data_IF_646808769553
#
_entry.id   IF_646808769553
#
_cell.length_a   1.000
_cell.length_b   1.000
_cell.length_c   1.000
_cell.angle_alpha   90.00
_cell.angle_beta   90.00
_cell.angle_gamma   90.00
#
_symmetry.space_group_name_H-M   'P 1'
#
loop_
_entity.id
_entity.type
_entity.pdbx_description
1 polymer ?
#
# COMPACT_ATOMS: atom_id res chain seq x y z
N UNK A 1 49.65 54.01 -32.13
CA UNK A 1 48.55 53.26 -31.86
C UNK A 1 49.42 52.42 -31.09
N UNK A 2 48.98 52.57 -29.97
CA UNK A 2 50.01 52.17 -28.39
C UNK A 2 49.74 50.36 -28.70
N UNK A 3 50.85 49.62 -28.63
CA UNK A 3 50.55 48.01 -28.24
C UNK A 3 50.23 47.82 -27.06
N UNK A 4 50.02 48.55 -26.60
CA UNK A 4 49.14 48.47 -24.90
C UNK A 4 48.03 48.33 -24.96
N UNK A 5 47.14 49.22 -25.65
CA UNK A 5 45.67 49.75 -26.15
C UNK A 5 45.35 48.34 -27.36
N UNK A 6 45.99 47.60 -27.86
CA UNK A 6 45.63 46.22 -28.73
C UNK A 6 45.86 45.03 -27.16
N UNK A 7 46.52 45.04 -26.77
CA UNK A 7 46.02 44.11 -25.93
C UNK A 7 45.28 43.95 -24.74
N UNK A 8 44.58 44.68 -24.73
CA UNK A 8 43.44 45.47 -23.29
C UNK A 8 42.03 45.18 -24.42
N UNK A 9 42.32 45.61 -26.04
CA UNK A 9 40.86 45.23 -26.86
C UNK A 9 40.83 43.83 -26.69
N UNK A 10 41.93 43.18 -27.11
CA UNK A 10 42.38 41.56 -27.56
C UNK A 10 41.69 40.90 -26.12
N UNK A 11 41.68 41.34 -24.98
CA UNK A 11 41.63 40.60 -23.49
C UNK A 11 40.38 41.17 -23.03
N UNK A 12 39.71 42.24 -23.64
CA UNK A 12 38.09 42.57 -23.34
C UNK A 12 37.59 41.29 -24.35
N UNK A 13 37.73 41.18 -26.16
CA UNK A 13 36.65 40.45 -27.07
C UNK A 13 37.28 39.28 -26.41
N UNK A 14 38.24 38.39 -25.74
CA UNK A 14 38.56 37.18 -25.46
C UNK A 14 36.96 37.05 -24.01
N UNK A 15 36.77 37.75 -22.98
CA UNK A 15 36.29 37.78 -21.76
C UNK A 15 34.69 37.57 -22.26
N UNK A 16 34.35 38.00 -23.59
CA UNK A 16 32.88 38.45 -24.23
C UNK A 16 32.56 37.03 -24.03
N UNK A 17 33.12 36.20 -24.65
CA UNK A 17 32.94 35.34 -25.34
C UNK A 17 32.63 33.95 -24.29
N UNK A 18 32.85 34.19 -23.02
CA UNK A 18 32.54 32.83 -22.10
C UNK A 18 31.25 32.90 -21.16
N UNK A 19 30.15 33.46 -21.74
CA UNK A 19 29.09 33.53 -21.30
C UNK A 19 28.00 32.82 -22.08
N UNK A 20 27.85 31.49 -22.64
CA UNK A 20 26.71 31.13 -23.11
C UNK A 20 26.87 30.24 -21.51
N UNK A 21 25.72 31.00 -20.77
CA UNK A 21 25.16 30.39 -20.18
C UNK A 21 24.27 29.03 -20.68
N UNK A 22 24.68 28.00 -20.63
CA UNK A 22 23.48 27.32 -20.91
C UNK A 22 22.82 27.19 -19.84
N UNK A 23 21.70 28.01 -20.21
CA UNK A 23 20.20 27.20 -18.84
C UNK A 23 20.50 25.96 -19.33
N UNK A 24 20.56 25.21 -18.50
CA UNK A 24 20.29 24.07 -18.14
C UNK A 24 18.40 24.06 -17.40
N UNK A 25 17.69 23.89 -18.95
CA UNK A 25 16.48 23.45 -18.59
C UNK A 25 16.18 22.52 -17.84
N UNK A 26 16.52 22.93 -16.85
CA UNK A 26 15.19 22.04 -15.66
C UNK A 26 14.12 21.40 -15.83
N UNK A 27 14.27 20.95 -17.12
CA UNK A 27 12.47 20.05 -17.33
C UNK A 27 12.10 19.44 -16.42
N UNK A 28 11.46 20.48 -15.41
CA UNK A 28 10.72 19.55 -14.09
C UNK A 28 10.08 18.23 -14.66
N UNK A 29 10.84 16.68 -14.08
CA UNK A 29 10.59 15.89 -14.76
C UNK A 29 9.39 15.22 -13.94
N UNK A 30 8.41 15.40 -14.89
CA UNK A 30 6.91 14.56 -14.60
C UNK A 30 7.23 13.88 -13.30
N UNK A 31 6.55 14.00 -12.19
CA UNK A 31 6.70 12.68 -11.33
C UNK A 31 5.88 11.50 -11.93
N UNK A 32 5.06 11.50 -12.89
CA UNK A 32 3.73 10.64 -13.02
C UNK A 32 4.11 10.18 -14.39
N UNK A 33 5.40 10.85 -15.29
CA UNK A 33 5.60 10.37 -16.72
C UNK A 33 5.48 8.53 -16.89
N UNK A 34 4.54 8.42 -17.51
CA UNK A 34 4.83 6.72 -17.49
C UNK A 34 4.30 6.03 -16.42
N UNK A 35 3.05 6.69 -15.82
CA UNK A 35 2.57 6.07 -15.03
C UNK A 35 2.09 4.63 -14.68
N UNK A 36 1.36 4.01 -15.90
CA UNK A 36 0.98 2.53 -16.15
C UNK A 36 1.85 1.69 -15.60
N UNK A 37 2.62 1.69 -16.74
CA UNK A 37 3.80 1.41 -17.26
C UNK A 37 4.81 1.12 -15.77
N UNK A 38 5.35 2.03 -15.13
CA UNK A 38 6.13 2.24 -13.92
C UNK A 38 5.34 1.15 -12.92
N UNK A 39 3.83 1.14 -12.89
CA UNK A 39 2.93 0.56 -11.71
C UNK A 39 3.45 -0.76 -12.22
N UNK A 40 3.16 -0.95 -13.15
CA UNK A 40 3.07 -2.45 -13.69
C UNK A 40 4.28 -3.30 -13.51
N UNK A 41 5.53 -2.58 -13.62
CA UNK A 41 6.57 -3.13 -13.04
C UNK A 41 7.30 -2.83 -12.03
N UNK A 42 6.58 -1.86 -11.42
CA UNK A 42 6.52 -2.06 -9.74
C UNK A 42 5.77 -3.56 -9.19
N UNK A 43 4.77 -3.70 -9.59
CA UNK A 43 3.44 -5.12 -9.33
C UNK A 43 4.66 -5.67 -9.79
N UNK A 44 4.93 -6.12 -10.77
CA UNK A 44 5.98 -7.18 -11.03
C UNK A 44 7.19 -7.44 -10.06
N UNK A 45 7.87 -6.52 -9.63
CA UNK A 45 8.84 -6.66 -8.59
C UNK A 45 8.18 -6.97 -7.11
N UNK A 46 7.06 -6.59 -6.74
CA UNK A 46 6.53 -7.44 -5.39
C UNK A 46 6.14 -8.71 -5.92
N UNK A 47 5.61 -9.06 -6.46
CA UNK A 47 5.33 -10.15 -7.08
C UNK A 47 6.58 -11.24 -7.12
N UNK A 48 7.60 -11.08 -7.59
CA UNK A 48 8.98 -11.45 -7.46
C UNK A 48 9.20 -11.67 -6.59
N UNK A 49 9.29 -10.57 -5.13
CA UNK A 49 9.71 -10.76 -4.07
C UNK A 49 8.69 -11.69 -3.20
N UNK A 50 7.09 -11.53 -3.49
CA UNK A 50 6.47 -12.56 -2.71
C UNK A 50 6.53 -13.86 -3.11
N UNK A 51 6.86 -14.26 -4.27
CA UNK A 51 6.77 -15.40 -4.94
C UNK A 51 8.29 -16.03 -4.21
N UNK A 52 9.56 -15.26 -4.07
CA UNK A 52 10.71 -15.62 -3.40
C UNK A 52 10.46 -15.61 -1.99
N UNK A 53 9.90 -15.44 -1.30
CA UNK A 53 9.71 -15.49 -0.12
C UNK A 53 10.80 -15.80 0.86
N UNK A 54 11.83 -15.31 0.63
CA UNK A 54 12.77 -15.46 1.18
C UNK A 54 13.27 -15.28 3.03
N UNK A 55 11.90 -14.63 3.19
CA UNK A 55 12.26 -14.81 5.08
C UNK A 55 10.72 -15.20 5.44
N UNK A 56 10.07 -15.81 4.87
CA UNK A 56 9.16 -16.53 5.08
C UNK A 56 7.87 -16.14 5.37
N UNK A 57 7.61 -14.42 5.27
CA UNK A 57 7.20 -13.20 5.77
C UNK A 57 6.31 -12.74 4.46
N UNK A 58 6.01 -13.23 3.36
CA UNK A 58 5.12 -12.85 2.07
C UNK A 58 4.27 -14.18 2.20
N UNK A 59 3.11 -13.06 1.76
CA UNK A 59 1.82 -13.93 1.26
C UNK A 59 1.39 -13.42 -0.11
N UNK A 60 0.89 -14.09 -1.14
CA UNK A 60 -0.22 -13.85 -2.42
C UNK A 60 -1.24 -13.83 -1.85
N UNK A 61 -2.36 -12.75 -1.79
CA UNK A 61 -3.84 -13.39 -1.00
C UNK A 61 -4.63 -12.94 -1.80
N UNK A 62 -5.20 -13.61 -2.80
CA UNK A 62 -6.33 -13.63 -3.61
C UNK A 62 -7.58 -13.25 -3.17
N UNK A 63 -8.23 -12.20 -4.08
CA UNK A 63 -9.24 -11.72 -3.41
C UNK A 63 -10.47 -12.01 -3.00
N UNK A 64 -10.79 -11.96 -1.82
CA UNK A 64 -11.98 -12.67 -1.09
C UNK A 64 -13.18 -12.40 -1.98
N UNK A 65 -13.26 -11.56 -2.79
CA UNK A 65 -14.73 -11.92 -3.87
C UNK A 65 -14.61 -12.86 -4.68
N UNK A 66 -13.35 -13.50 -4.88
CA UNK A 66 -12.95 -15.09 -5.82
C UNK A 66 -13.48 -16.28 -5.32
N UNK A 67 -14.21 -16.87 -5.50
CA UNK A 67 -14.56 -18.14 -5.58
C UNK A 67 -13.33 -19.01 -5.75
N UNK A 68 -13.13 -19.83 -4.84
CA UNK A 68 -11.94 -20.57 -4.96
C UNK A 68 -11.93 -22.03 -5.33
N UNK A 69 -11.37 -22.65 -6.44
CA UNK A 69 -11.53 -24.39 -6.73
C UNK A 69 -10.09 -24.22 -6.92
N UNK A 70 -9.44 -25.97 -5.87
CA UNK A 70 -8.19 -25.93 -6.20
C UNK A 70 -7.85 -26.51 -7.91
N UNK A 71 -7.36 -26.00 -8.66
CA UNK A 71 -6.97 -26.56 -10.15
C UNK A 71 -6.14 -27.83 -10.25
N UNK A 72 -6.42 -28.36 -11.39
CA UNK A 72 -5.44 -29.73 -11.77
C UNK A 72 -4.30 -29.93 -11.31
N UNK A 73 -3.43 -28.82 -11.01
CA UNK A 73 -1.70 -28.64 -10.58
C UNK A 73 -1.62 -28.12 -9.01
N UNK A 74 -2.82 -27.97 -8.12
CA UNK A 74 -2.53 -27.31 -7.09
C UNK A 74 -2.50 -26.02 -7.01
N UNK A 75 -2.77 -25.18 -8.46
CA UNK A 75 -3.04 -23.84 -8.31
C UNK A 75 -4.23 -23.68 -8.28
N UNK A 76 -4.51 -22.26 -7.78
CA UNK A 76 -5.70 -21.98 -7.34
C UNK A 76 -6.48 -21.18 -8.69
N UNK A 77 -7.74 -21.39 -8.71
CA UNK A 77 -8.06 -21.32 -10.41
C UNK A 77 -9.55 -20.54 -10.01
N UNK A 78 -9.69 -19.29 -10.47
CA UNK A 78 -11.38 -18.36 -10.44
C UNK A 78 -12.32 -19.82 -10.97
N UNK A 79 -13.56 -19.56 -10.43
CA UNK A 79 -14.65 -20.10 -10.85
C UNK A 79 -15.32 -20.46 -12.21
N UNK A 80 -14.47 -19.24 -13.03
CA UNK A 80 -14.77 -19.58 -14.49
C UNK A 80 -13.34 -20.64 -15.05
N UNK A 81 -12.52 -20.93 -14.61
CA UNK A 81 -11.39 -21.91 -14.77
C UNK A 81 -10.29 -21.23 -15.30
N UNK A 82 -10.44 -19.63 -15.14
CA UNK A 82 -9.39 -18.85 -14.90
C UNK A 82 -7.68 -19.01 -13.86
N UNK A 83 -7.06 -18.99 -14.15
CA UNK A 83 -6.12 -18.60 -13.38
C UNK A 83 -5.80 -17.60 -12.83
N UNK A 84 -5.54 -17.17 -11.00
CA UNK A 84 -5.22 -16.23 -10.74
C UNK A 84 -4.27 -15.61 -11.62
N UNK A 85 -4.07 -14.33 -11.75
CA UNK A 85 -3.42 -13.22 -12.18
C UNK A 85 -2.48 -12.31 -10.89
N UNK A 86 -1.48 -11.53 -11.75
CA UNK A 86 -0.98 -10.66 -10.15
C UNK A 86 -2.02 -10.01 -9.80
N UNK A 87 -2.53 -9.24 -10.24
CA UNK A 87 -3.53 -8.39 -10.32
C UNK A 87 -4.76 -8.63 -9.89
N UNK A 88 -5.02 -9.92 -9.27
CA UNK A 88 -6.24 -10.63 -8.50
C UNK A 88 -6.10 -10.51 -7.24
N UNK A 89 -4.74 -10.01 -6.68
CA UNK A 89 -4.40 -10.93 -5.52
C UNK A 89 -4.01 -9.69 -4.68
N UNK A 90 -3.43 -9.42 -3.35
CA UNK A 90 -2.83 -8.53 -2.60
C UNK A 90 -1.66 -8.67 -2.27
N UNK A 91 -0.73 -8.36 -1.90
CA UNK A 91 0.67 -9.11 -1.66
C UNK A 91 0.98 -8.15 -0.20
N UNK A 92 0.83 -9.26 0.78
CA UNK A 92 1.43 -8.55 2.35
C UNK A 92 2.62 -8.98 2.84
N UNK A 93 3.10 -8.35 3.19
CA UNK A 93 4.60 -8.93 3.91
C UNK A 93 4.80 -8.57 5.39
N UNK A 94 4.41 -9.38 6.45
CA UNK A 94 4.66 -9.06 7.74
C UNK A 94 6.02 -8.88 8.67
N UNK A 95 5.80 -7.77 8.94
CA UNK A 95 6.97 -7.62 10.29
C UNK A 95 6.85 -7.90 11.55
N UNK A 96 5.46 -7.80 11.84
CA UNK A 96 4.94 -8.34 13.04
C UNK A 96 3.98 -9.11 12.68
N UNK A 97 3.97 -11.02 13.04
CA UNK A 97 3.26 -11.34 12.67
C UNK A 97 2.56 -12.24 14.19
N UNK A 98 1.30 -11.83 14.40
CA UNK A 98 0.78 -12.98 16.20
C UNK A 98 0.78 -14.14 15.14
N UNK A 99 0.75 -15.06 16.63
CA UNK A 99 0.80 -16.63 16.22
C UNK A 99 -0.88 -16.63 16.63
N UNK A 100 -1.87 -15.95 17.41
CA UNK A 100 -2.93 -16.18 18.14
C UNK A 100 -3.19 -14.69 17.31
N UNK A 101 -4.90 -15.16 18.14
CA UNK A 101 -5.83 -13.51 17.21
C UNK A 101 -7.26 -13.98 16.08
N UNK A 102 -8.27 -12.86 16.36
CA UNK A 102 -9.06 -12.90 15.27
C UNK A 102 -9.02 -12.07 14.45
N UNK A 103 -9.14 -12.44 13.16
CA UNK A 103 -8.96 -11.65 12.25
C UNK A 103 -10.82 -10.87 11.60
N UNK A 104 -10.64 -9.65 11.45
CA UNK A 104 -12.43 -8.80 11.01
C UNK A 104 -12.61 -9.90 10.39
N UNK A 105 -14.21 -10.51 10.16
CA UNK A 105 -14.83 -10.33 9.16
C UNK A 105 -15.21 -9.18 8.41
N UNK A 106 -16.56 -9.57 7.28
CA UNK A 106 -16.63 -8.29 6.55
C UNK A 106 -17.58 -7.43 7.32
N UNK A 107 -18.46 -7.56 8.19
CA UNK A 107 -19.29 -6.44 8.53
C UNK A 107 -18.54 -6.29 9.96
N UNK A 108 -17.35 -6.53 10.20
CA UNK A 108 -16.88 -5.91 11.42
C UNK A 108 -16.05 -4.38 11.30
N UNK A 109 -15.61 -3.59 12.17
CA UNK A 109 -14.44 -2.36 12.13
C UNK A 109 -13.05 -3.00 12.30
N UNK A 110 -12.42 -2.41 12.18
CA UNK A 110 -11.15 -2.54 12.53
C UNK A 110 -10.62 -1.13 12.99
N UNK A 111 -9.94 -1.16 13.94
CA UNK A 111 -8.97 -0.13 14.70
C UNK A 111 -7.46 0.28 14.25
N UNK A 112 -7.11 0.52 13.17
CA UNK A 112 -5.60 1.01 12.77
C UNK A 112 -4.60 2.06 12.96
N UNK A 113 -3.12 1.91 13.12
CA UNK A 113 -2.62 2.86 12.40
C UNK A 113 -1.75 2.51 11.15
N UNK A 114 -1.51 3.61 10.16
CA UNK A 114 -1.37 3.27 8.87
C UNK A 114 -1.04 4.43 8.18
N UNK A 115 -0.01 4.17 7.14
CA UNK A 115 0.21 5.40 5.96
C UNK A 115 0.15 4.36 4.76
N UNK A 116 -0.36 5.66 3.90
CA UNK A 116 -0.72 4.75 2.15
C UNK A 116 0.38 6.06 1.28
N UNK A 117 1.53 5.21 0.67
CA UNK A 117 1.92 5.85 -0.34
C UNK A 117 1.66 5.28 -1.76
N UNK A 118 1.79 6.00 -3.07
CA UNK A 118 2.09 5.93 -4.48
C UNK A 118 3.30 5.19 -4.16
N UNK A 119 3.58 4.69 -5.83
CA UNK A 119 5.46 4.02 -5.98
C UNK A 119 6.01 5.49 -6.24
N UNK A 120 6.33 6.53 -6.39
CA UNK A 120 6.89 7.80 -6.29
C UNK A 120 7.39 8.27 -4.80
N UNK A 121 6.46 7.39 -3.81
CA UNK A 121 6.69 7.59 -2.52
C UNK A 121 6.33 8.89 -1.52
N UNK A 122 4.75 9.48 -2.84
CA UNK A 122 3.91 10.63 -2.25
C UNK A 122 3.13 9.94 -1.37
N UNK A 123 2.96 10.62 -0.29
CA UNK A 123 2.03 9.91 0.77
C UNK A 123 0.37 10.57 0.65
N UNK A 124 -0.50 9.97 0.12
CA UNK A 124 -1.88 10.36 -0.13
C UNK A 124 -2.96 10.19 1.22
N UNK A 125 -1.97 9.11 2.20
CA UNK A 125 -3.10 9.23 3.64
C UNK A 125 -2.25 9.01 4.66
N UNK A 126 -3.33 8.62 5.68
CA UNK A 126 -2.59 8.00 6.90
C UNK A 126 -2.79 9.19 8.30
N UNK A 127 -2.39 8.29 9.65
CA UNK A 127 -3.02 8.57 11.06
C UNK A 127 -1.26 9.04 11.50
N UNK A 128 -0.77 8.57 11.12
CA UNK A 128 0.90 8.91 11.83
C UNK A 128 2.03 9.25 11.08
N UNK A 129 3.01 10.05 11.57
CA UNK A 129 4.19 10.90 10.59
C UNK A 129 5.49 10.44 11.14
N UNK A 130 6.14 9.81 10.41
CA UNK A 130 7.96 9.39 10.70
C UNK A 130 7.55 8.02 10.25
N UNK A 131 8.78 7.38 10.51
CA UNK A 131 9.26 6.04 9.79
C UNK A 131 8.30 5.00 10.43
N UNK A 132 8.10 3.73 10.14
CA UNK A 132 7.28 2.81 11.58
C UNK A 132 8.70 2.40 12.28
N UNK A 133 8.36 2.47 13.07
CA UNK A 133 9.22 2.48 14.69
C UNK A 133 8.33 1.72 15.88
N UNK A 134 8.49 1.00 16.28
CA UNK A 134 8.01 0.13 17.43
C UNK A 134 6.74 1.42 18.55
N UNK A 135 7.99 2.43 19.01
CA UNK A 135 8.00 3.54 19.57
C UNK A 135 7.01 4.32 19.39
N UNK A 136 6.61 4.42 18.39
CA UNK A 136 5.42 4.95 18.11
C UNK A 136 3.90 4.68 18.85
N UNK A 137 3.86 4.71 19.79
CA UNK A 137 2.58 4.38 20.79
C UNK A 137 1.63 5.21 20.59
N UNK A 138 0.51 5.02 21.49
CA UNK A 138 -0.86 5.60 21.55
C UNK A 138 -1.02 6.48 22.07
N UNK A 139 -0.05 7.32 22.51
CA UNK A 139 0.66 8.54 23.20
C UNK A 139 0.62 9.88 22.11
N UNK A 140 1.40 9.65 20.97
CA UNK A 140 1.32 10.49 19.93
C UNK A 140 0.23 10.50 18.90
N UNK A 141 0.26 9.50 18.98
CA UNK A 141 -1.13 9.11 17.51
C UNK A 141 -2.17 8.31 17.97
N UNK A 142 -3.36 8.60 17.43
CA UNK A 142 -4.52 7.98 17.51
C UNK A 142 -4.79 7.27 16.36
N UNK A 143 -5.03 5.78 16.65
CA UNK A 143 -5.81 5.10 15.41
C UNK A 143 -7.13 5.10 14.71
N UNK A 144 -7.09 5.06 13.78
CA UNK A 144 -8.62 5.57 12.80
C UNK A 144 -9.30 4.43 13.15
N UNK A 145 -10.81 4.35 12.60
CA UNK A 145 -11.63 3.20 12.35
C UNK A 145 -12.31 2.77 11.41
N UNK A 146 -12.07 1.78 10.61
CA UNK A 146 -12.53 1.55 9.74
C UNK A 146 -13.69 0.53 9.40
N UNK A 147 -14.90 0.60 8.80
CA UNK A 147 -15.91 -0.36 8.77
C UNK A 147 -14.98 -1.19 7.33
N UNK A 148 -14.83 -2.74 7.82
CA UNK A 148 -14.31 -3.56 6.80
C UNK A 148 -14.44 -3.43 4.76
N UNK A 149 -16.30 -3.54 5.12
CA UNK A 149 -16.84 -3.33 4.20
C UNK A 149 -16.87 -2.39 3.33
N UNK A 150 -16.43 -0.87 4.05
CA UNK A 150 -16.15 0.43 3.41
C UNK A 150 -14.98 0.71 2.95
N UNK A 151 -13.60 -0.18 3.13
CA UNK A 151 -12.43 0.32 2.34
C UNK A 151 -12.15 -0.40 1.36
N UNK A 152 -11.45 -0.19 0.38
CA UNK A 152 -11.41 -1.00 -1.28
C UNK A 152 -10.75 -2.00 -1.03
N UNK A 153 -11.35 -2.85 -1.62
CA UNK A 153 -11.36 -4.61 -1.88
C UNK A 153 -9.84 -5.33 -1.80
N UNK A 154 -8.86 -4.15 -1.98
CA UNK A 154 -7.61 -5.01 -1.66
C UNK A 154 -7.66 -5.04 -0.05
N UNK A 155 -7.83 -3.58 0.65
CA UNK A 155 -7.84 -3.92 2.13
C UNK A 155 -8.62 -4.71 2.83
N UNK A 156 -10.21 -4.91 2.24
CA UNK A 156 -10.74 -6.20 2.59
C UNK A 156 -10.19 -7.29 2.69
N UNK A 157 -9.24 -7.42 1.43
CA UNK A 157 -8.69 -8.57 1.19
C UNK A 157 -7.22 -9.40 2.52
N UNK A 158 -6.70 -8.21 2.87
CA UNK A 158 -5.65 -8.36 3.37
C UNK A 158 -6.10 -8.30 4.68
N UNK A 159 -7.09 -7.63 5.13
CA UNK A 159 -7.66 -7.57 7.00
C UNK A 159 -8.01 -8.84 7.20
N UNK A 160 -9.15 -10.09 6.25
CA UNK A 160 -9.52 -11.10 6.29
C UNK A 160 -8.72 -12.39 5.97
N UNK A 161 -9.29 -13.24 6.70
CA UNK A 161 -8.62 -14.65 7.19
C UNK A 161 -9.08 -15.09 5.26
N UNK A 162 -7.80 -15.28 4.73
CA UNK A 162 -8.40 -16.12 3.13
C UNK A 162 -8.52 -17.51 3.29
N UNK A 163 -9.25 -18.25 2.57
CA UNK A 163 -9.41 -19.37 2.05
C UNK A 163 -8.51 -20.05 1.45
N UNK A 164 -8.38 -19.79 0.76
CA UNK A 164 -7.47 -19.58 -0.48
C UNK A 164 -5.85 -19.68 -0.42
N UNK A 165 -5.52 -18.62 0.79
CA UNK A 165 -3.92 -18.88 0.65
C UNK A 165 -3.86 -19.87 1.79
N UNK A 166 -3.10 -20.81 1.89
CA UNK A 166 -2.92 -21.60 3.01
C UNK A 166 -1.99 -20.98 3.99
N UNK A 167 -1.98 -20.75 5.18
CA UNK A 167 -1.62 -20.03 6.15
C UNK A 167 -1.88 -18.79 6.45
N UNK A 168 -2.38 -18.17 5.74
CA UNK A 168 -3.05 -16.61 6.04
C UNK A 168 -3.93 -16.77 6.46
N UNK A 169 -3.83 -15.79 7.49
CA UNK A 169 -4.81 -16.10 8.94
C UNK A 169 -6.04 -14.95 9.08
N UNK A 170 -5.42 -13.50 8.32
CA UNK A 170 -5.62 -12.18 7.89
C UNK A 170 -4.99 -11.85 9.03
N UNK A 171 -4.93 -10.10 9.13
CA UNK A 171 -4.59 -9.17 10.09
C UNK A 171 -5.26 -9.39 11.38
N UNK A 172 -4.76 -9.97 12.46
CA UNK A 172 -4.70 -9.89 13.96
C UNK A 172 -4.78 -8.48 14.68
N UNK A 173 -5.22 -8.39 15.74
CA UNK A 173 -4.40 -7.10 16.62
C UNK A 173 -2.95 -7.92 16.89
N UNK A 174 -1.96 -6.58 16.64
CA UNK A 174 -0.71 -6.50 16.93
C UNK A 174 -0.19 -7.08 15.57
N UNK A 175 -0.97 -7.23 14.52
CA UNK A 175 -0.06 -7.65 13.61
C UNK A 175 0.38 -6.19 12.84
N UNK A 176 1.49 -5.99 12.21
CA UNK A 176 2.39 -5.28 11.31
C UNK A 176 2.66 -5.72 9.80
N UNK A 177 2.24 -4.75 9.07
CA UNK A 177 2.52 -5.54 7.18
C UNK A 177 2.68 -4.33 6.27
N UNK A 178 3.57 -4.59 5.43
CA UNK A 178 3.10 -3.96 4.16
C UNK A 178 2.25 -4.54 3.39
N UNK A 179 1.17 -3.74 2.50
CA UNK A 179 0.47 -4.51 1.70
C UNK A 179 0.26 -3.59 0.76
N UNK A 180 0.68 -4.40 -0.71
CA UNK A 180 0.80 -4.04 -1.89
C UNK A 180 -0.44 -4.10 -2.68
N UNK A 181 -1.08 -3.09 -3.31
CA UNK A 181 -2.76 -3.39 -3.85
C UNK A 181 -2.50 -3.21 -5.29
N UNK A 182 -3.02 -3.85 -5.82
CA UNK A 182 -3.09 -3.60 -7.69
C UNK A 182 -4.17 -2.17 -7.79
N UNK A 183 -4.30 -1.24 -8.57
CA UNK A 183 -4.97 -0.47 -8.83
C UNK A 183 -6.67 -1.23 -9.18
N UNK A 184 -6.46 -2.37 -9.65
CA UNK A 184 -7.88 -3.14 -9.84
C UNK A 184 -8.43 -3.71 -8.63
N UNK A 185 -7.87 -3.62 -7.34
CA UNK A 185 -8.49 -3.58 -6.31
C UNK A 185 -8.31 -2.91 -5.22
N UNK A 186 -7.96 -1.42 -6.10
CA UNK A 186 -8.02 -0.23 -5.07
C UNK A 186 -9.20 0.83 -5.78
N UNK A 187 -8.56 2.09 -6.49
CA UNK A 187 -9.73 2.91 -7.18
C UNK A 187 -9.47 2.83 -9.05
N UNK A 188 -9.03 1.38 -9.64
CA UNK A 188 -9.24 0.87 -11.07
C UNK A 188 -8.38 2.08 -11.76
N UNK A 189 -8.62 2.26 -13.12
CA UNK A 189 -8.24 2.91 -14.00
C UNK A 189 -8.58 4.23 -14.20
N UNK A 190 -9.50 5.18 -13.21
CA UNK A 190 -9.95 6.46 -12.93
C UNK A 190 -9.35 6.94 -11.98
N UNK A 191 -9.00 6.50 -10.90
CA UNK A 191 -8.80 6.67 -9.63
C UNK A 191 -9.57 7.46 -8.22
N UNK A 192 -9.12 8.25 -7.80
CA UNK A 192 -9.84 8.97 -6.50
C UNK A 192 -9.14 10.08 -5.86
N UNK A 193 -9.83 11.43 -6.29
CA UNK A 193 -8.81 12.21 -5.37
C UNK A 193 -7.50 12.79 -5.79
N UNK A 194 -6.25 12.52 -4.95
CA UNK A 194 -5.09 12.90 -5.84
C UNK A 194 -4.47 11.85 -6.28
N UNK A 195 -4.79 10.54 -5.73
CA UNK A 195 -4.69 9.52 -5.98
C UNK A 195 -5.10 8.94 -8.00
N UNK A 196 -3.87 8.90 -8.70
CA UNK A 196 -4.15 8.73 -10.32
C UNK A 196 -4.67 7.42 -10.66
N UNK A 197 -5.52 7.28 -11.57
CA UNK A 197 -5.82 6.17 -11.99
C UNK A 197 -4.74 5.57 -12.27
N UNK A 198 -4.39 3.58 -12.38
CA UNK A 198 -3.06 2.85 -12.14
C UNK A 198 -2.42 3.27 -11.35
N UNK A 199 -2.94 3.51 -10.46
CA UNK A 199 -2.23 3.29 -9.01
C UNK A 199 -1.90 2.07 -8.18
N UNK A 200 -0.98 1.42 -8.34
CA UNK A 200 -0.77 0.70 -7.36
C UNK A 200 -0.43 1.57 -5.71
N UNK A 201 -1.25 1.00 -5.28
CA UNK A 201 -1.20 1.44 -3.28
C UNK A 201 -0.28 0.95 -2.41
N UNK A 202 0.81 1.19 -2.33
CA UNK A 202 1.40 0.77 -1.10
C UNK A 202 1.16 1.22 0.33
N UNK A 203 0.55 0.39 1.55
CA UNK A 203 0.03 0.46 2.66
C UNK A 203 1.18 0.25 3.70
N UNK A 204 1.45 0.47 4.99
CA UNK A 204 1.71 0.19 6.04
C UNK A 204 0.67 0.15 7.00
N UNK A 205 0.54 -0.99 7.82
CA UNK A 205 -0.64 -1.17 8.63
C UNK A 205 -0.68 -1.80 9.59
N UNK A 206 -0.71 -1.12 10.98
CA UNK A 206 -0.47 -1.79 12.46
C UNK A 206 -2.11 -2.12 12.47
N UNK A 207 -2.71 -3.36 12.69
CA UNK A 207 -3.66 -3.81 13.43
C UNK A 207 -3.83 -3.55 14.77
N UNK A 208 -4.93 -2.56 15.30
CA UNK A 208 -5.17 -2.41 16.50
C UNK A 208 -5.69 -3.22 18.09
N UNK A 209 -7.12 -3.05 17.44
CA UNK A 209 -8.43 -3.65 17.12
C UNK A 209 -9.15 -4.12 16.32
N UNK A 210 -9.86 -5.49 16.64
CA UNK A 210 -10.91 -5.71 15.63
C UNK A 210 -12.44 -5.86 16.73
N UNK A 211 -13.12 -5.16 16.12
CA UNK A 211 -14.51 -4.44 16.42
C UNK A 211 -15.41 -4.99 16.01
N UNK A 212 -16.24 -6.30 17.03
CA UNK A 212 -17.36 -6.92 16.20
C UNK A 212 -18.53 -5.97 16.65
N UNK A 213 -19.46 -6.24 15.56
CA UNK A 213 -21.01 -5.31 15.58
C UNK A 213 -21.75 -5.89 16.89
N UNK A 214 -22.71 -5.31 17.54
CA UNK A 214 -22.95 -5.88 18.80
C UNK A 214 -24.52 -6.45 18.12
N UNK A 215 -24.63 -7.63 18.54
CA UNK A 215 -25.57 -8.51 18.48
C UNK A 215 -26.76 -8.38 19.12
N UNK A 216 -27.59 -8.79 18.68
CA UNK A 216 -28.95 -8.82 19.49
C UNK A 216 -28.67 -9.51 21.08
N UNK A 217 -28.41 -10.13 21.13
CA UNK A 217 -28.18 -11.03 22.14
C UNK A 217 -27.01 -10.22 23.24
N UNK A 218 -26.09 -9.15 22.96
CA UNK A 218 -25.30 -8.45 24.00
C UNK A 218 -26.37 -7.53 24.57
N UNK A 219 -27.66 -6.98 24.15
CA UNK A 219 -28.01 -5.90 24.69
C UNK A 219 -29.34 -7.01 25.90
N UNK A 220 -28.79 -8.11 25.85
CA UNK A 220 -29.73 -9.04 27.05
C UNK A 220 -29.01 -9.25 28.46
N UNK A 221 -27.65 -9.60 28.06
CA UNK A 221 -26.24 -9.20 28.59
C UNK A 221 -26.47 -8.36 29.68
N UNK A 222 -26.65 -7.22 29.37
CA UNK A 222 -26.35 -6.16 30.34
C UNK A 222 -27.59 -5.80 30.88
N UNK A 223 -28.71 -6.23 30.71
CA UNK A 223 -30.30 -6.65 31.13
C UNK A 223 -30.34 -7.09 32.39
N UNK A 224 -29.62 -8.30 32.84
CA UNK A 224 -28.85 -9.47 33.48
C UNK A 224 -28.60 -8.96 34.73
N UNK A 225 -27.23 -7.96 34.42
CA UNK A 225 -26.30 -7.46 34.97
C UNK A 225 -26.74 -6.17 35.99
N UNK A 226 -27.83 -5.51 35.34
CA UNK A 226 -28.58 -4.61 36.29
C UNK A 226 -29.58 -5.10 37.09
N UNK A 227 -30.29 -5.95 37.25
CA UNK A 227 -31.05 -6.77 38.31
C UNK A 227 -30.55 -7.93 39.35
N UNK A 228 -29.12 -7.38 39.58
CA UNK A 228 -28.70 -8.00 41.06
C UNK A 228 -28.26 -6.81 41.88
#
# INVERSE_FOLDING_TARGET
>A
MNKNILWLVALMVTCSLGFASCAEDTAVEDPYANWEARNDHYLDSIVDLARKNADGKWYCVPNYKIGIENGPNGGIIKPSGEEYTMTDSVYVHFYTQQETGEAPLFTDSVSVYYNGWLINNEKFDGNYQGDWKDEYTDEIYSPSTFLVQGVVSGWQTALMKATAEAGYKGMVPGDRADVHIPYQLAYGTSGSGSIRGYSVLKFHIKVEKVIHPKGPDDRKIKTIQTAN
#
